data_IF_843295687243
#
_entry.id   IF_843295687243
#
_cell.length_a   1.000
_cell.length_b   1.000
_cell.length_c   1.000
_cell.angle_alpha   90.00
_cell.angle_beta   90.00
_cell.angle_gamma   90.00
#
_symmetry.space_group_name_H-M   'P 1'
#
loop_
_entity.id
_entity.type
_entity.pdbx_description
1 polymer ?
#
# COMPACT_ATOMS: atom_id res chain seq x y z
N UNK A 1 20.31 12.26 -10.60
CA UNK A 1 20.50 10.83 -11.11
C UNK A 1 19.88 9.89 -9.85
N UNK A 2 20.80 9.87 -8.89
CA UNK A 2 20.96 9.39 -8.01
C UNK A 2 19.76 9.70 -6.78
N UNK A 3 19.48 10.71 -6.65
CA UNK A 3 18.36 11.06 -6.04
C UNK A 3 17.17 10.94 -6.75
N UNK A 4 17.20 11.09 -7.95
CA UNK A 4 15.83 10.01 -8.52
C UNK A 4 15.84 8.87 -8.06
N UNK A 5 16.73 8.10 -7.92
CA UNK A 5 16.34 6.69 -7.37
C UNK A 5 16.42 6.50 -5.73
N UNK A 6 16.75 7.81 -5.19
CA UNK A 6 16.73 7.49 -3.50
C UNK A 6 14.91 8.49 -3.62
N UNK A 7 14.21 8.93 -4.47
CA UNK A 7 12.90 9.25 -4.13
C UNK A 7 12.08 7.87 -4.43
N UNK A 8 12.40 7.16 -5.63
CA UNK A 8 11.67 5.87 -5.71
C UNK A 8 11.79 5.07 -5.06
N UNK A 9 13.19 4.87 -4.07
CA UNK A 9 12.94 3.73 -3.26
C UNK A 9 11.87 3.84 -2.17
N UNK A 10 10.93 5.77 -2.04
CA UNK A 10 10.24 5.82 -1.35
C UNK A 10 8.79 5.98 -1.63
N UNK A 11 8.74 5.57 -2.24
CA UNK A 11 7.28 5.41 -3.02
C UNK A 11 6.22 4.37 -2.39
N UNK A 12 5.05 5.67 -2.08
CA UNK A 12 3.52 5.04 -1.18
C UNK A 12 2.73 5.56 -2.13
N UNK A 13 1.83 4.51 -1.85
CA UNK A 13 0.70 5.22 -2.32
C UNK A 13 -0.30 4.95 -1.48
N UNK A 14 -1.39 5.65 -1.43
CA UNK A 14 -2.62 5.29 -0.61
C UNK A 14 -3.80 6.22 -1.08
N UNK A 15 -4.99 5.25 -0.14
CA UNK A 15 -6.23 6.06 -0.28
C UNK A 15 -7.04 5.78 1.21
N UNK A 16 -7.49 7.48 1.19
CA UNK A 16 -8.23 7.57 2.17
C UNK A 16 -9.66 7.90 2.64
N UNK A 17 -10.45 7.64 2.98
CA UNK A 17 -11.54 8.04 2.74
C UNK A 17 -11.79 9.25 3.42
N UNK A 18 -13.49 9.60 3.55
CA UNK A 18 -13.97 10.80 4.40
C UNK A 18 -13.70 11.11 5.60
N UNK A 19 -13.55 9.88 6.29
CA UNK A 19 -12.52 10.21 7.41
C UNK A 19 -11.31 11.22 7.88
N UNK A 20 -10.44 10.61 6.46
CA UNK A 20 -9.24 11.18 6.56
C UNK A 20 -8.05 10.58 6.94
N UNK A 21 -8.25 9.02 7.99
CA UNK A 21 -7.64 8.68 9.14
C UNK A 21 -6.19 8.38 8.25
N UNK A 22 -6.58 7.80 7.47
CA UNK A 22 -5.28 7.02 6.62
C UNK A 22 -4.59 8.14 5.98
N UNK A 23 -5.09 9.05 5.60
CA UNK A 23 -4.39 10.58 5.06
C UNK A 23 -3.58 11.19 6.41
N UNK A 24 -4.13 10.83 7.69
CA UNK A 24 -3.14 11.67 8.82
C UNK A 24 -2.31 10.68 9.13
N UNK A 25 -2.09 9.26 8.90
CA UNK A 25 -1.35 8.21 9.08
C UNK A 25 -0.27 8.60 8.02
N UNK A 26 -0.28 8.54 6.90
CA UNK A 26 1.08 9.07 5.71
C UNK A 26 1.27 10.19 6.08
N UNK A 27 0.50 11.57 6.79
CA UNK A 27 1.42 12.36 6.34
C UNK A 27 2.26 11.95 7.95
N UNK A 28 1.92 11.71 8.85
CA UNK A 28 2.69 11.48 9.72
C UNK A 28 4.20 10.81 9.66
N UNK A 29 4.15 9.71 8.40
CA UNK A 29 5.02 9.12 8.22
C UNK A 29 6.53 9.73 7.63
N UNK A 30 5.96 11.14 6.93
CA UNK A 30 6.92 12.08 6.49
C UNK A 30 7.55 11.86 5.32
N UNK A 31 6.74 10.72 4.39
CA UNK A 31 8.03 9.82 3.06
C UNK A 31 6.52 10.39 1.53
N UNK A 32 7.41 10.41 0.94
CA UNK A 32 7.01 10.86 -0.18
C UNK A 32 5.62 10.17 -0.50
N UNK A 33 4.63 10.46 -1.26
CA UNK A 33 3.50 10.06 -0.62
C UNK A 33 2.20 10.31 -2.34
N UNK A 34 1.54 9.03 -3.02
CA UNK A 34 0.89 9.74 -3.84
C UNK A 34 -0.66 9.17 -3.68
N UNK A 35 -1.76 10.13 -3.63
CA UNK A 35 -2.99 10.16 -2.68
C UNK A 35 -3.88 9.62 -4.05
N UNK A 36 -4.40 8.26 -4.06
CA UNK A 36 -5.30 7.67 -4.99
C UNK A 36 -7.22 9.21 -4.63
N UNK A 37 -7.30 9.62 -6.01
CA UNK A 37 -8.44 10.75 -5.60
C UNK A 37 -9.25 9.73 -5.64
N UNK A 38 -10.54 10.29 -5.16
CA UNK A 38 -11.85 9.76 -4.50
C UNK A 38 -12.87 9.53 -5.84
N UNK A 39 -12.49 10.78 -6.80
CA UNK A 39 -12.77 10.37 -7.82
C UNK A 39 -11.98 10.98 -9.02
N UNK A 40 -12.25 9.82 -10.32
CA UNK A 40 -11.04 9.97 -11.31
C UNK A 40 -10.06 9.15 -11.32
N UNK A 41 -8.93 9.13 -12.19
CA UNK A 41 -8.07 7.85 -11.84
C UNK A 41 -7.33 8.39 -12.28
N UNK A 42 -6.16 7.32 -11.81
CA UNK A 42 -4.32 7.83 -12.12
C UNK A 42 -3.77 6.57 -12.11
N UNK A 43 -2.74 6.87 -12.83
CA UNK A 43 -1.69 5.69 -13.35
C UNK A 43 -0.38 5.73 -12.61
N UNK A 44 -0.13 5.35 -11.55
CA UNK A 44 1.92 5.37 -11.39
C UNK A 44 2.93 4.47 -12.03
N UNK A 45 4.05 5.39 -12.36
CA UNK A 45 5.39 4.59 -13.41
C UNK A 45 6.51 4.02 -12.30
N UNK A 46 6.94 4.28 -11.07
CA UNK A 46 7.09 3.34 -10.32
C UNK A 46 6.42 2.27 -9.05
N UNK A 47 7.84 1.50 -8.70
CA UNK A 47 7.44 0.74 -7.93
C UNK A 47 6.95 1.60 -6.57
N UNK A 48 5.42 0.93 -5.90
CA UNK A 48 5.09 1.62 -4.40
C UNK A 48 4.62 0.16 -3.32
N UNK A 49 4.46 0.92 -2.05
CA UNK A 49 3.91 0.46 -0.86
C UNK A 49 2.40 0.73 -1.11
N UNK A 50 1.06 0.37 -1.04
CA UNK A 50 0.07 0.83 -1.14
C UNK A 50 -0.33 0.64 0.64
N UNK A 51 -1.39 1.42 1.16
CA UNK A 51 -1.61 1.89 2.12
C UNK A 51 -3.12 2.30 1.70
N UNK A 52 -3.86 1.50 2.68
CA UNK A 52 -5.48 1.68 2.55
C UNK A 52 -6.29 0.96 3.80
N UNK A 53 -7.38 1.46 4.08
CA UNK A 53 -8.47 1.57 5.03
C UNK A 53 -9.43 0.41 4.92
N UNK A 54 -9.34 -0.45 5.83
CA UNK A 54 -10.80 -1.50 5.80
C UNK A 54 -12.07 -1.17 5.49
N UNK A 55 -12.91 -1.48 4.37
CA UNK A 55 -14.67 -0.92 4.56
C UNK A 55 -14.78 -2.44 5.77
N UNK A 56 -16.11 -2.39 6.00
CA UNK A 56 -16.41 -3.35 7.08
C UNK A 56 -17.72 -4.01 5.76
N UNK A 57 -17.53 -5.07 6.87
CA UNK A 57 -18.50 -6.07 6.39
C UNK A 57 -18.98 -7.06 5.20
N UNK A 58 -18.24 -6.91 4.64
CA UNK A 58 -18.23 -7.05 3.16
C UNK A 58 -19.55 -6.70 1.81
N UNK A 59 -20.33 -6.29 2.46
CA UNK A 59 -21.62 -6.11 2.06
C UNK A 59 -21.11 -4.40 1.17
N UNK A 60 -20.38 -3.99 0.98
CA UNK A 60 -20.87 -2.12 0.65
C UNK A 60 -20.69 -2.56 -0.79
N UNK A 61 -19.48 -3.33 -1.48
CA UNK A 61 -19.27 -3.82 -2.82
C UNK A 61 -19.17 -5.22 -3.39
N UNK A 62 -20.38 -5.90 -2.80
CA UNK A 62 -20.12 -7.59 -3.27
C UNK A 62 -20.04 -7.54 -4.88
N UNK A 63 -20.22 -6.75 -5.89
CA UNK A 63 -19.45 -7.28 -7.17
C UNK A 63 -17.96 -6.91 -7.58
N UNK A 64 -17.35 -6.64 -6.26
CA UNK A 64 -15.75 -5.64 -6.91
C UNK A 64 -14.73 -7.02 -6.71
N UNK A 65 -15.20 -8.27 -5.90
CA UNK A 65 -14.43 -9.45 -5.67
C UNK A 65 -13.46 -9.26 -4.78
N UNK A 66 -13.58 -8.46 -3.43
CA UNK A 66 -12.70 -7.68 -3.22
C UNK A 66 -13.81 -8.20 -2.01
N UNK A 67 -15.05 -8.28 -1.77
CA UNK A 67 -15.77 -8.76 -0.58
C UNK A 67 -16.22 -7.67 0.25
N UNK A 68 -15.94 -6.16 -0.70
CA UNK A 68 -16.56 -4.83 -0.02
C UNK A 68 -15.54 -4.28 1.07
N UNK A 69 -14.30 -5.44 1.57
CA UNK A 69 -13.37 -4.75 2.42
C UNK A 69 -12.41 -3.46 1.80
N UNK A 70 -12.00 -3.05 0.54
CA UNK A 70 -11.14 -3.04 -0.27
C UNK A 70 -12.15 -2.06 -1.22
N UNK A 71 -11.75 -0.62 -0.46
CA UNK A 71 -12.69 0.53 -1.34
C UNK A 71 -12.63 0.43 -2.52
N UNK A 72 -13.77 0.74 -3.26
CA UNK A 72 -13.58 0.51 -4.55
C UNK A 72 -12.79 1.61 -5.35
N UNK A 73 -12.52 2.64 -5.22
CA UNK A 73 -10.88 3.47 -6.20
C UNK A 73 -9.99 2.76 -5.82
N UNK A 74 -9.49 1.68 -4.76
CA UNK A 74 -8.62 1.39 -4.71
C UNK A 74 -8.64 -0.25 -5.38
N UNK A 75 -9.67 -0.81 -5.69
CA UNK A 75 -10.21 -1.58 -6.64
C UNK A 75 -9.82 -1.27 -8.20
N UNK A 76 -10.18 -0.08 -8.27
CA UNK A 76 -10.32 0.80 -9.79
C UNK A 76 -8.66 0.68 -10.00
N UNK A 77 -8.21 0.96 -9.28
CA UNK A 77 -6.66 1.49 -9.18
C UNK A 77 -5.87 0.05 -9.40
N UNK A 78 -6.39 -0.79 -8.97
CA UNK A 78 -5.33 -2.09 -8.90
C UNK A 78 -5.98 -2.45 -10.21
N UNK A 79 -6.69 -2.95 -10.81
CA UNK A 79 -7.04 -3.12 -11.73
C UNK A 79 -6.70 -2.39 -13.50
N UNK A 80 -6.10 -1.27 -12.86
CA UNK A 80 -5.42 -1.03 -14.07
C UNK A 80 -3.65 -1.85 -14.28
N UNK A 81 -3.13 -2.02 -15.11
CA UNK A 81 -2.50 -3.05 -15.22
C UNK A 81 -1.02 -3.03 -14.92
N UNK A 82 -1.00 -1.27 -15.26
CA UNK A 82 0.44 -0.90 -14.70
C UNK A 82 0.66 -0.60 -13.53
N UNK A 83 -0.47 -0.39 -13.14
CA UNK A 83 -0.84 -0.01 -11.58
C UNK A 83 -0.88 -1.57 -10.80
N UNK A 84 -1.02 -2.18 -11.18
CA UNK A 84 -1.10 -3.69 -10.00
C UNK A 84 0.15 -3.94 -10.62
N UNK A 85 0.73 -4.16 -11.58
CA UNK A 85 2.42 -4.78 -12.16
C UNK A 85 3.30 -3.69 -10.85
N UNK A 86 3.16 -2.95 -10.63
CA UNK A 86 4.20 -1.81 -9.84
C UNK A 86 4.08 -1.98 -8.07
N UNK A 87 2.75 -2.52 -7.87
CA UNK A 87 2.67 -3.24 -6.13
C UNK A 87 3.87 -3.64 -5.89
N UNK A 88 3.87 -3.95 -4.35
CA UNK A 88 5.37 -4.58 -4.11
C UNK A 88 4.96 -4.97 -2.64
N UNK A 89 3.85 -3.88 -1.98
CA UNK A 89 3.65 -4.33 -0.81
C UNK A 89 2.26 -3.71 -0.26
N UNK A 90 1.55 -3.86 0.43
CA UNK A 90 1.02 -3.16 1.14
C UNK A 90 0.64 -3.13 2.72
N UNK A 91 -0.26 -2.39 2.83
CA UNK A 91 -0.09 -1.76 4.92
C UNK A 91 -1.52 -1.58 4.85
N UNK A 92 -2.33 -2.04 5.94
CA UNK A 92 -3.91 -1.89 5.72
C UNK A 92 -4.26 -1.60 7.39
N UNK A 93 -5.16 -0.57 7.14
CA UNK A 93 -5.78 0.14 8.38
C UNK A 93 -7.03 -0.40 8.60
N UNK A 94 -7.48 -0.85 9.73
CA UNK A 94 -8.64 -1.18 10.16
C UNK A 94 -9.53 -0.28 11.43
N UNK A 95 -10.69 -1.14 12.45
CA UNK A 95 -11.09 -1.07 13.45
C UNK A 95 -11.44 -2.13 13.95
N UNK A 96 -10.93 -2.48 15.05
CA UNK A 96 -11.03 -3.51 16.24
C UNK A 96 -12.14 -4.13 16.26
N UNK A 97 -13.26 -2.82 16.05
CA UNK A 97 -14.74 -3.23 16.66
C UNK A 97 -15.04 -4.61 15.20
N UNK A 98 -14.11 -4.98 14.12
CA UNK A 98 -14.74 -5.50 13.30
C UNK A 98 -14.41 -6.94 13.58
N UNK A 99 -13.59 -7.46 14.75
CA UNK A 99 -12.97 -8.39 15.38
C UNK A 99 -12.43 -9.18 14.18
N UNK A 100 -12.56 -10.11 13.66
CA UNK A 100 -11.37 -11.32 12.83
C UNK A 100 -11.22 -10.25 11.24
N UNK A 101 -12.38 -9.07 11.23
CA UNK A 101 -12.11 -8.59 9.70
C UNK A 101 -11.28 -7.48 10.06
N UNK A 102 -10.41 -7.29 11.07
CA UNK A 102 -9.58 -6.24 11.33
C UNK A 102 -8.57 -6.18 10.40
N UNK A 103 -9.12 -4.77 9.36
CA UNK A 103 -7.47 -4.70 8.46
C UNK A 103 -7.61 -5.87 7.78
N UNK A 104 -8.94 -6.39 7.15
CA UNK A 104 -8.92 -7.19 6.23
C UNK A 104 -8.70 -7.12 4.52
N UNK A 105 -8.65 -5.51 4.50
CA UNK A 105 -8.26 -5.58 3.19
C UNK A 105 -7.22 -5.25 2.72
N UNK A 106 -6.01 -5.56 3.87
CA UNK A 106 -4.54 -6.08 3.41
C UNK A 106 -4.49 -7.56 2.93
N UNK A 107 -4.84 -8.21 3.60
CA UNK A 107 -5.16 -10.08 3.16
C UNK A 107 -6.03 -10.05 1.99
N UNK A 108 -6.69 -9.28 1.72
CA UNK A 108 -7.41 -9.12 0.17
C UNK A 108 -6.53 -8.96 -0.98
N UNK A 109 -5.80 -7.38 -0.91
CA UNK A 109 -4.47 -6.92 -1.62
C UNK A 109 -3.61 -8.02 -1.76
N UNK A 110 -2.71 -8.01 -0.61
CA UNK A 110 -1.86 -9.45 -0.62
C UNK A 110 -2.06 -10.38 -1.11
N UNK A 111 -3.06 -10.98 -0.76
CA UNK A 111 -3.56 -12.39 -2.03
C UNK A 111 -3.63 -12.03 -3.50
N UNK A 112 -4.65 -11.19 -3.89
CA UNK A 112 -5.10 -10.79 -5.15
C UNK A 112 -3.67 -10.20 -5.85
N UNK A 113 -2.68 -9.23 -5.49
CA UNK A 113 -1.84 -9.32 -5.93
C UNK A 113 -0.27 -9.94 -5.85
N UNK A 114 -0.35 -11.14 -5.01
CA UNK A 114 0.77 -11.73 -4.15
C UNK A 114 1.92 -10.74 -3.71
N UNK A 115 1.47 -10.11 -2.72
CA UNK A 115 2.51 -9.24 -2.01
C UNK A 115 2.60 -9.60 -0.76
N UNK A 116 3.59 -8.93 -0.37
CA UNK A 116 3.40 -9.55 1.40
C UNK A 116 2.40 -7.92 2.08
N UNK A 117 2.14 -8.79 3.05
CA UNK A 117 1.12 -7.58 3.73
C UNK A 117 2.13 -7.41 5.14
N UNK A 118 2.50 -5.77 4.73
CA UNK A 118 3.81 -5.28 5.93
C UNK A 118 3.39 -5.34 6.53
N UNK A 119 2.20 -4.64 7.49
CA UNK A 119 1.64 -3.98 8.29
C UNK A 119 0.48 -3.62 8.74
N UNK A 120 -0.30 -3.69 9.83
CA UNK A 120 -1.59 -2.82 9.93
C UNK A 120 -1.72 -2.64 11.21
N UNK A 121 -2.74 -1.57 11.23
CA UNK A 121 -2.75 -0.27 11.95
C UNK A 121 -4.26 -0.15 12.06
N UNK A 122 -4.50 0.27 13.36
CA UNK A 122 -6.16 0.65 13.81
C UNK A 122 -5.83 2.46 13.34
N UNK A 123 -7.28 3.02 12.95
CA UNK A 123 -7.71 4.42 12.62
C UNK A 123 -6.92 5.23 12.15
N UNK A 124 -5.95 5.84 12.42
CA UNK A 124 -4.86 6.82 12.15
C UNK A 124 -3.49 6.15 12.79
N UNK A 125 -3.32 5.19 13.66
CA UNK A 125 -2.08 5.01 13.99
C UNK A 125 -1.73 5.59 15.56
N UNK A 126 -0.84 4.95 16.01
CA UNK A 126 -0.33 5.14 17.45
C UNK A 126 1.14 5.97 16.35
N UNK A 127 1.70 6.69 17.35
CA UNK A 127 2.85 6.99 17.26
C UNK A 127 3.83 5.84 17.47
N UNK A 128 3.73 4.78 17.66
CA UNK A 128 4.88 3.40 17.41
C UNK A 128 4.21 3.16 16.38
N UNK A 129 2.99 3.16 15.76
CA UNK A 129 2.68 2.46 14.36
C UNK A 129 3.50 3.33 13.58
N UNK A 130 3.41 4.98 13.39
CA UNK A 130 4.33 5.37 12.64
C UNK A 130 5.61 5.14 12.77
N UNK A 131 6.37 5.06 13.92
CA UNK A 131 7.94 4.43 13.93
C UNK A 131 8.31 3.31 13.43
N UNK A 132 7.27 2.04 13.49
CA UNK A 132 7.47 1.08 12.97
C UNK A 132 7.14 1.01 11.67
N UNK A 133 5.97 1.44 10.96
CA UNK A 133 6.01 1.56 9.77
C UNK A 133 7.55 2.56 8.80
N UNK A 134 7.37 3.61 9.40
CA UNK A 134 8.49 4.27 8.69
C UNK A 134 9.96 3.33 8.78
N UNK A 135 10.14 2.58 9.88
CA UNK A 135 11.53 1.87 9.70
C UNK A 135 11.51 0.59 8.85
N UNK A 136 10.42 0.07 9.22
CA UNK A 136 9.83 -1.44 7.99
C UNK A 136 10.06 -0.79 6.82
N UNK A 137 9.22 0.47 6.53
CA UNK A 137 9.41 0.67 4.70
C UNK A 137 10.57 0.90 4.03
N UNK A 138 11.79 1.89 5.04
CA UNK A 138 12.93 2.18 5.02
C UNK A 138 13.63 0.40 4.66
N UNK A 139 13.48 -0.29 5.66
CA UNK A 139 14.60 -1.61 5.36
C UNK A 139 13.79 -2.36 4.33
N UNK A 140 12.87 -1.91 4.15
CA UNK A 140 12.06 -3.03 3.23
C UNK A 140 12.25 -2.81 1.42
N UNK A 141 12.55 -0.95 1.40
CA UNK A 141 13.20 -0.58 0.39
C UNK A 141 14.39 -0.74 -0.09
N UNK A 142 14.81 -0.94 1.32
CA UNK A 142 16.73 -1.22 0.89
C UNK A 142 17.34 -2.23 0.44
N UNK A 143 16.13 -3.99 1.01
CA UNK A 143 16.00 -4.87 1.01
C UNK A 143 15.88 -4.61 -0.87
N UNK A 144 15.09 -4.40 -1.12
CA UNK A 144 14.16 -4.63 -2.70
C UNK A 144 14.80 -4.36 -3.51
N UNK A 145 15.29 -2.89 -3.23
CA UNK A 145 16.72 -2.49 -4.19
C UNK A 145 18.14 -2.90 -4.44
N UNK A 146 18.45 -4.15 -3.12
CA UNK A 146 19.62 -4.72 -3.21
C UNK A 146 19.46 -5.94 -3.95
N UNK A 147 17.99 -6.07 -3.91
CA UNK A 147 17.41 -7.42 -4.81
C UNK A 147 17.88 -7.20 -6.35
N UNK A 148 17.64 -6.38 -6.26
CA UNK A 148 17.23 -5.43 -7.88
C UNK A 148 18.75 -5.62 -8.87
N UNK A 149 19.41 -5.09 -7.55
CA UNK A 149 21.38 -4.78 -8.25
C UNK A 149 21.63 -6.38 -8.35
N UNK A 150 21.71 -7.62 -7.36
CA UNK A 150 21.92 -8.33 -7.55
C UNK A 150 21.55 -9.12 -8.49
N UNK A 151 20.47 -8.96 -8.88
CA UNK A 151 20.44 -10.08 -9.84
C UNK A 151 20.51 -9.45 -11.01
N UNK A 152 21.21 -7.88 -11.26
CA UNK A 152 21.78 -7.86 -12.90
C UNK A 152 23.02 -7.94 -12.83
N UNK A 153 24.00 -8.27 -12.29
CA UNK A 153 25.08 -9.04 -12.48
C UNK A 153 24.65 -10.67 -13.12
N UNK A 154 24.13 -10.95 -12.50
CA UNK A 154 23.98 -12.49 -12.78
C UNK A 154 23.37 -12.56 -13.79
N UNK A 155 22.70 -12.16 -14.57
CA UNK A 155 22.19 -11.98 -16.12
C UNK A 155 23.36 -11.77 -16.64
N UNK A 156 23.95 -10.68 -16.67
CA UNK A 156 25.06 -10.05 -17.12
C UNK A 156 26.38 -11.18 -17.36
N UNK A 157 26.30 -12.13 -16.41
CA UNK A 157 27.40 -12.89 -16.71
C UNK A 157 26.82 -13.93 -17.95
N UNK A 158 25.60 -13.88 -18.18
CA UNK A 158 25.44 -14.90 -18.80
C UNK A 158 25.49 -13.74 -20.63
#
# INVERSE_FOLDING_TARGET
MSKEVAVQSRSLVYFSSVSENTHRFVQKLGVPATRIPLHGRIEVDEPYVLVLPTYGGGRANPDLNAGGYVPKQVVAFLNNEQNRSLIRGVIAAGNNNFGAEFAYAGNVVSRKCGVPYLYRFELMGTPDDVDAVRTGLANFWADFWKEQTCHQPSLQSL
#
